data_IF_833666213668
#
_entry.id   IF_833666213668
#
_cell.length_a   1.000
_cell.length_b   1.000
_cell.length_c   1.000
_cell.angle_alpha   90.00
_cell.angle_beta   90.00
_cell.angle_gamma   90.00
#
_symmetry.space_group_name_H-M   'P 1'
#
loop_
_entity.id
_entity.type
_entity.pdbx_description
1 polymer ?
#
# COMPACT_ATOMS: atom_id res chain seq x y z
N UNK A 1 36.65 9.31 1.94
CA UNK A 1 36.20 8.18 1.00
C UNK A 1 34.81 8.11 0.92
N UNK A 2 34.14 9.37 -0.26
CA UNK A 2 33.19 9.17 -0.33
C UNK A 2 32.40 7.87 -1.93
N UNK A 3 32.05 6.92 -1.89
CA UNK A 3 30.76 7.34 -2.34
C UNK A 3 29.57 6.80 -2.53
N UNK A 4 28.99 7.86 -2.85
CA UNK A 4 27.47 7.50 -3.01
C UNK A 4 27.13 6.39 -3.70
N UNK A 5 27.31 5.13 -3.48
CA UNK A 5 26.11 4.59 -3.98
C UNK A 5 24.80 5.03 -3.97
N UNK A 6 23.67 5.55 -4.70
CA UNK A 6 22.42 5.30 -4.60
C UNK A 6 22.24 3.71 -4.48
N UNK A 7 21.57 3.46 -3.44
CA UNK A 7 21.42 2.80 -2.69
C UNK A 7 20.32 2.21 -3.33
N UNK A 8 20.69 0.85 -4.19
CA UNK A 8 19.87 0.58 -5.51
C UNK A 8 18.28 -0.24 -4.53
N UNK A 9 17.40 0.35 -4.28
CA UNK A 9 16.43 -0.36 -3.52
C UNK A 9 15.60 -1.09 -4.46
N UNK A 10 15.63 -2.12 -3.78
CA UNK A 10 14.67 -3.56 -4.52
C UNK A 10 13.22 -3.62 -4.19
N UNK A 11 12.77 -3.23 -5.37
CA UNK A 11 10.66 -3.27 -4.49
C UNK A 11 10.06 -4.45 -5.24
N UNK A 12 9.50 -5.14 -4.75
CA UNK A 12 7.95 -5.61 -5.25
C UNK A 12 6.88 -5.13 -4.72
N UNK A 13 5.98 -5.14 -5.90
CA UNK A 13 4.29 -4.28 -6.21
C UNK A 13 3.61 -5.89 -6.02
N UNK A 14 3.16 -6.08 -5.10
CA UNK A 14 1.90 -6.71 -4.86
C UNK A 14 0.65 -6.25 -5.37
N UNK A 15 -0.61 -6.48 -6.54
CA UNK A 15 -1.84 -5.77 -6.25
C UNK A 15 -3.14 -7.10 -5.48
N UNK A 16 -3.82 -6.95 -4.85
CA UNK A 16 -4.67 -7.55 -4.23
C UNK A 16 -6.00 -6.93 -4.75
N UNK A 17 -6.57 -7.17 -5.82
CA UNK A 17 -8.55 -7.33 -5.87
C UNK A 17 -9.05 -7.89 -5.07
N UNK A 18 -9.91 -7.31 -5.17
CA UNK A 18 -11.28 -7.72 -4.41
C UNK A 18 -12.59 -8.44 -5.60
N UNK A 19 -12.25 -9.64 -6.02
CA UNK A 19 -13.26 -10.27 -6.55
C UNK A 19 -14.46 -9.66 -6.63
N UNK A 20 -15.03 -9.40 -5.38
CA UNK A 20 -16.02 -8.62 -4.93
C UNK A 20 -16.96 -7.65 -5.56
N UNK A 21 -17.69 -7.72 -6.55
CA UNK A 21 -18.52 -6.77 -7.12
C UNK A 21 -19.56 -5.90 -5.75
N UNK A 22 -19.35 -6.80 -4.78
CA UNK A 22 -20.30 -6.11 -3.87
C UNK A 22 -19.82 -5.06 -3.05
N UNK A 23 -20.11 -4.01 -2.69
CA UNK A 23 -19.55 -2.64 -1.75
C UNK A 23 -19.40 -2.91 0.07
N UNK A 24 -20.40 -4.80 -0.32
CA UNK A 24 -20.84 -4.62 0.96
C UNK A 24 -19.35 -5.42 1.86
N UNK A 25 -18.77 -4.75 3.00
CA UNK A 25 -17.76 -5.44 3.86
C UNK A 25 -18.17 -6.86 4.10
N UNK A 26 -17.03 -7.48 4.15
CA UNK A 26 -17.42 -9.62 4.77
C UNK A 26 -17.65 -9.20 6.28
N UNK A 27 -19.03 -10.17 6.50
CA UNK A 27 -19.32 -10.25 7.81
C UNK A 27 -18.34 -11.59 8.33
N UNK A 28 -17.82 -12.13 9.68
CA UNK A 28 -17.13 -13.51 10.10
C UNK A 28 -18.83 -13.97 10.48
N UNK A 29 -18.03 -15.10 10.82
CA UNK A 29 -19.12 -16.12 11.46
C UNK A 29 -20.07 -16.10 12.69
N UNK A 30 -19.12 -14.71 13.77
CA UNK A 30 -19.75 -14.61 14.58
C UNK A 30 -20.86 -13.23 14.76
N UNK A 31 -20.86 -12.39 12.76
CA UNK A 31 -21.85 -11.72 12.30
C UNK A 31 -21.38 -9.92 12.61
N UNK A 32 -20.00 -9.84 13.26
CA UNK A 32 -19.41 -8.46 13.01
C UNK A 32 -18.55 -8.40 11.82
N UNK A 33 -18.56 -7.36 11.86
CA UNK A 33 -18.23 -6.79 9.93
C UNK A 33 -16.97 -6.25 10.18
N UNK A 34 -15.88 -7.12 9.00
CA UNK A 34 -14.80 -6.40 9.19
C UNK A 34 -14.90 -4.86 8.58
N UNK A 35 -14.24 -4.04 9.12
CA UNK A 35 -14.28 -2.68 8.71
C UNK A 35 -13.43 -2.54 7.28
N UNK A 36 -11.96 -3.34 8.21
CA UNK A 36 -10.97 -3.22 7.38
C UNK A 36 -10.10 -4.08 6.80
N UNK A 37 -9.42 -4.58 5.55
CA UNK A 37 -8.48 -5.55 5.53
C UNK A 37 -6.79 -5.13 4.79
N UNK A 38 -6.10 -5.82 5.14
CA UNK A 38 -4.92 -5.48 4.31
C UNK A 38 -4.28 -7.27 4.59
N UNK A 39 -3.63 -7.38 3.38
CA UNK A 39 -3.08 -8.26 3.27
C UNK A 39 -1.02 -8.07 3.29
N UNK A 40 -0.21 -8.57 3.11
CA UNK A 40 0.71 -8.10 2.93
C UNK A 40 2.01 -9.53 2.91
N UNK A 41 3.08 -9.01 2.10
CA UNK A 41 3.81 -10.33 1.98
C UNK A 41 5.12 -9.68 2.40
N UNK A 42 6.52 -10.55 3.32
CA UNK A 42 7.19 -10.06 3.56
C UNK A 42 8.40 -9.92 2.50
N UNK A 43 9.01 -9.29 2.59
CA UNK A 43 10.10 -9.07 1.55
C UNK A 43 11.18 -10.62 1.44
N UNK A 44 11.39 -11.02 0.36
CA UNK A 44 11.96 -12.51 0.13
C UNK A 44 13.19 -11.78 -1.20
N UNK A 45 14.10 -13.11 -0.34
CA UNK A 45 15.92 -13.25 -1.27
C UNK A 45 15.96 -11.26 -1.77
N UNK A 46 16.58 -10.53 -1.39
CA UNK A 46 17.09 -9.35 -1.94
C UNK A 46 16.53 -7.96 -2.28
N UNK A 47 15.49 -8.36 -1.96
CA UNK A 47 13.88 -7.04 -1.81
C UNK A 47 14.21 -6.53 -0.54
N UNK A 48 14.39 -4.97 -0.85
CA UNK A 48 14.43 -4.48 0.92
C UNK A 48 13.04 -3.85 1.47
N UNK A 49 11.99 -4.05 -0.10
CA UNK A 49 11.11 -3.24 0.10
C UNK A 49 9.85 -4.37 -0.39
N UNK A 50 8.58 -4.60 0.29
CA UNK A 50 7.88 -4.95 -0.23
C UNK A 50 6.29 -4.19 -0.09
N UNK A 51 5.60 -4.22 -1.02
CA UNK A 51 4.38 -3.08 -1.47
C UNK A 51 3.55 -3.77 -1.68
N UNK A 52 2.24 -3.77 -1.00
CA UNK A 52 0.83 -3.89 -1.18
C UNK A 52 -0.09 -3.11 -1.58
N UNK A 53 -0.94 -3.21 -2.50
CA UNK A 53 -1.65 -2.59 -3.09
C UNK A 53 -3.16 -2.97 -2.81
N UNK A 54 -3.62 -2.86 -1.88
CA UNK A 54 -5.44 -3.78 -1.91
C UNK A 54 -6.75 -2.86 -1.76
N UNK A 55 -7.26 -3.49 -2.62
CA UNK A 55 -9.05 -2.63 -2.31
C UNK A 55 -9.87 -3.79 -1.47
N UNK A 56 -9.94 -3.22 -0.69
CA UNK A 56 -11.13 -3.69 0.12
C UNK A 56 -12.74 -3.10 0.82
N UNK A 57 -13.76 -2.96 -0.06
CA UNK A 57 -14.79 -2.46 -0.16
C UNK A 57 -14.63 -1.22 -0.49
N UNK A 58 -14.95 -0.02 -0.14
CA UNK A 58 -14.53 0.93 -0.87
C UNK A 58 -13.09 1.93 -0.75
N UNK A 59 -12.10 1.31 -0.14
CA UNK A 59 -10.85 1.42 -0.02
C UNK A 59 -9.99 0.83 -0.74
N UNK A 60 -8.84 1.59 -0.87
CA UNK A 60 -7.36 1.21 -1.39
C UNK A 60 -6.73 1.41 -0.50
N UNK A 61 -5.77 0.92 0.21
CA UNK A 61 -4.84 0.64 1.02
C UNK A 61 -3.70 -0.06 0.77
N UNK A 62 -2.17 1.14 0.61
CA UNK A 62 -1.06 0.76 0.33
C UNK A 62 -0.10 -0.02 1.74
N UNK A 63 -0.08 -1.04 1.90
CA UNK A 63 0.61 -2.00 2.65
C UNK A 63 2.17 -1.75 2.29
N UNK A 64 3.35 -1.12 3.34
CA UNK A 64 4.44 -1.32 3.29
C UNK A 64 5.36 -2.03 4.25
N UNK A 65 6.17 -3.11 3.49
CA UNK A 65 6.60 -4.01 5.17
C UNK A 65 8.15 -3.91 4.13
N UNK A 66 9.33 -3.68 5.43
CA UNK A 66 10.74 -3.61 4.90
C UNK A 66 11.75 -3.48 6.16
N UNK A 67 12.80 -3.96 5.61
CA UNK A 67 13.73 -4.18 7.16
C UNK A 67 14.44 -2.91 7.42
N UNK A 68 14.42 -2.22 8.64
CA UNK A 68 14.75 -1.12 9.22
C UNK A 68 16.19 -1.08 8.95
N UNK A 69 16.76 -1.85 9.01
CA UNK A 69 18.35 -1.94 8.36
C UNK A 69 18.56 -1.64 7.27
N UNK A 70 18.09 -1.84 6.12
CA UNK A 70 17.97 -1.81 4.70
C UNK A 70 17.25 -0.69 4.08
N UNK A 71 16.11 -0.23 5.01
CA UNK A 71 15.08 0.67 4.41
C UNK A 71 14.54 1.98 5.16
N UNK A 72 15.47 2.38 6.01
CA UNK A 72 15.24 3.45 7.02
C UNK A 72 13.92 4.43 6.71
N UNK A 73 13.54 5.01 5.44
CA UNK A 73 12.81 5.35 4.61
C UNK A 73 10.96 5.08 4.21
N UNK A 74 11.15 3.83 4.77
CA UNK A 74 9.76 2.93 4.76
C UNK A 74 8.58 3.71 5.17
N UNK A 75 8.49 4.30 6.41
CA UNK A 75 7.63 5.10 6.96
C UNK A 75 7.20 6.08 5.81
N UNK A 76 8.20 7.24 4.97
CA UNK A 76 8.01 7.99 4.34
C UNK A 76 7.57 7.43 3.39
N UNK A 77 7.16 6.46 2.69
CA UNK A 77 6.46 5.68 1.62
C UNK A 77 4.57 5.97 1.81
N UNK A 78 4.37 5.10 2.99
CA UNK A 78 3.27 5.07 4.01
C UNK A 78 2.63 6.69 4.07
N UNK A 79 3.40 7.09 4.99
CA UNK A 79 2.85 8.24 5.30
C UNK A 79 2.34 9.51 4.07
N UNK A 80 3.02 9.13 3.00
CA UNK A 80 2.87 10.12 1.67
C UNK A 80 1.99 9.67 1.24
N UNK A 81 1.29 8.33 1.11
CA UNK A 81 0.88 7.39 0.50
C UNK A 81 -0.29 8.13 -0.18
N UNK A 82 -1.75 8.50 0.60
CA UNK A 82 -2.25 9.57 0.29
C UNK A 82 -2.46 10.82 0.06
N UNK A 83 -1.19 11.70 -0.37
CA UNK A 83 -1.25 12.90 -0.77
C UNK A 83 -0.77 13.06 -2.28
N UNK A 84 -0.22 11.73 -2.25
CA UNK A 84 0.63 11.32 -3.51
C UNK A 84 -0.54 10.80 -4.58
N UNK A 85 -1.18 10.08 -4.18
CA UNK A 85 -2.72 9.24 -4.49
C UNK A 85 -3.74 10.67 -4.82
N UNK A 86 -4.16 11.50 -4.16
CA UNK A 86 -4.73 12.67 -4.14
C UNK A 86 -4.04 13.43 -5.45
N UNK A 87 -2.54 13.87 -5.08
CA UNK A 87 -1.93 14.22 -6.08
C UNK A 87 -1.96 14.21 -7.78
N UNK A 88 -1.49 12.96 -7.92
CA UNK A 88 -2.27 12.18 -9.10
C UNK A 88 -3.58 12.63 -9.40
N UNK A 89 -4.50 11.89 -8.53
CA UNK A 89 -5.83 12.53 -9.11
C UNK A 89 -6.13 13.38 -9.92
N UNK A 90 -5.43 14.74 -8.80
CA UNK A 90 -5.55 16.27 -9.26
C UNK A 90 -5.16 16.19 -10.96
N UNK A 91 -4.06 15.42 -10.81
CA UNK A 91 -3.16 15.61 -12.73
C UNK A 91 -3.92 14.97 -13.49
N UNK A 92 -4.49 13.51 -13.22
CA UNK A 92 -5.49 13.00 -13.93
C UNK A 92 -6.64 13.95 -14.27
N UNK A 93 -7.17 15.20 -13.51
CA UNK A 93 -8.20 15.30 -13.75
C UNK A 93 -9.71 14.94 -12.96
N UNK A 94 -8.65 14.12 -12.30
CA UNK A 94 -10.07 13.75 -10.85
C UNK A 94 -9.98 14.67 -9.85
N UNK A 95 -11.32 15.36 -10.30
CA UNK A 95 -11.39 16.11 -9.04
C UNK A 95 -11.75 15.69 -7.78
N UNK A 96 -11.41 15.28 -6.63
CA UNK A 96 -11.98 14.49 -5.49
C UNK A 96 -13.79 14.58 -5.68
N UNK A 97 -14.17 13.55 -5.74
CA UNK A 97 -15.46 13.36 -5.79
C UNK A 97 -15.79 13.20 -4.08
N UNK A 98 -16.13 14.23 -3.25
CA UNK A 98 -16.42 14.25 -1.70
C UNK A 98 -16.71 12.56 -0.87
N UNK A 99 -15.95 12.88 0.01
CA UNK A 99 -15.76 12.51 1.59
C UNK A 99 -15.25 11.72 1.83
#
# INVERSE_FOLDING_TARGET
FLDKAYNKIRATVTQVDSISTERNRRRLLWGQEVENLMYWRPPQAKISISLTLMTYGESVRLGVMSDAQLSPQYSVISSNFTKHIRQLGRLCGVNGIHQ
#
